data_IF_990597953119
#
_entry.id   IF_990597953119
#
_cell.length_a   1.000
_cell.length_b   1.000
_cell.length_c   1.000
_cell.angle_alpha   90.00
_cell.angle_beta   90.00
_cell.angle_gamma   90.00
#
_symmetry.space_group_name_H-M   'P 1'
#
loop_
_entity.id
_entity.type
_entity.pdbx_description
1 polymer ?
#
# COMPACT_ATOMS: atom_id res chain seq x y z
N UNK A 1 22.50 -10.11 -8.85
CA UNK A 1 23.98 -8.70 -8.42
C UNK A 1 23.64 -8.71 -7.18
N UNK A 2 24.94 -7.72 -6.18
CA UNK A 2 24.68 -7.71 -4.86
C UNK A 2 24.81 -6.00 -5.01
N UNK A 3 24.42 -4.91 -4.57
CA UNK A 3 24.78 -3.79 -4.55
C UNK A 3 24.78 -2.67 -5.39
N UNK A 4 24.76 -1.38 -5.38
CA UNK A 4 24.47 -0.71 -6.50
C UNK A 4 23.46 0.22 -5.78
N UNK A 5 23.47 1.30 -6.93
CA UNK A 5 22.40 2.38 -6.83
C UNK A 5 21.30 2.49 -7.53
N UNK A 6 19.89 2.98 -7.48
CA UNK A 6 19.04 2.73 -8.16
C UNK A 6 18.07 4.25 -8.13
N UNK A 7 18.09 4.61 -9.16
CA UNK A 7 17.08 5.92 -9.67
C UNK A 7 15.75 5.75 -9.13
N UNK A 8 14.22 5.83 -8.78
CA UNK A 8 13.10 5.81 -9.25
C UNK A 8 12.57 7.12 -9.44
N UNK A 9 12.07 7.47 -10.33
CA UNK A 9 10.93 8.30 -10.67
C UNK A 9 9.69 8.53 -10.07
N UNK A 10 9.57 9.65 -9.08
CA UNK A 10 8.02 9.85 -8.98
C UNK A 10 7.62 11.44 -8.92
N UNK A 11 6.40 11.17 -9.49
CA UNK A 11 5.58 12.62 -9.97
C UNK A 11 5.15 13.50 -8.53
N UNK A 12 4.92 12.93 -7.39
CA UNK A 12 4.42 13.71 -6.22
C UNK A 12 5.23 13.67 -4.92
N UNK A 13 5.51 15.15 -4.60
CA UNK A 13 6.14 15.08 -3.49
C UNK A 13 5.63 14.14 -1.74
N UNK A 14 6.49 14.27 -0.78
CA UNK A 14 6.29 13.81 0.01
C UNK A 14 5.11 14.45 0.68
N UNK A 15 4.10 13.71 1.80
CA UNK A 15 3.08 14.42 2.60
C UNK A 15 3.37 14.64 3.79
N UNK A 16 4.19 13.29 4.62
CA UNK A 16 4.99 13.27 5.02
C UNK A 16 6.00 12.31 5.90
N UNK A 17 6.87 12.54 6.34
CA UNK A 17 7.81 11.80 6.88
C UNK A 17 7.05 10.41 8.04
N UNK A 18 6.77 10.84 8.79
CA UNK A 18 5.69 10.43 10.16
C UNK A 18 4.39 9.50 9.40
N UNK A 19 5.31 7.93 9.23
CA UNK A 19 4.84 6.99 8.69
C UNK A 19 2.88 6.62 9.11
N UNK A 20 2.45 7.55 10.14
CA UNK A 20 1.20 6.87 11.02
C UNK A 20 0.27 8.06 10.67
N UNK A 21 1.22 9.37 9.65
CA UNK A 21 0.57 10.63 9.28
C UNK A 21 0.56 10.62 7.76
N UNK A 22 1.25 9.75 6.77
CA UNK A 22 1.27 9.99 5.97
C UNK A 22 -0.22 9.61 5.17
N UNK A 23 -0.74 10.05 4.25
CA UNK A 23 -2.04 9.74 3.12
C UNK A 23 -1.85 9.12 2.24
N UNK A 24 -1.07 10.35 1.74
CA UNK A 24 -0.95 10.09 -0.07
C UNK A 24 -0.59 9.03 -0.72
N UNK A 25 -1.23 7.71 -1.03
CA UNK A 25 -0.15 6.77 -1.80
C UNK A 25 0.85 6.23 -2.39
N UNK A 26 1.38 7.33 -2.71
CA UNK A 26 3.23 7.80 -3.45
C UNK A 26 4.03 7.51 -2.20
N UNK A 27 3.46 8.58 -1.30
CA UNK A 27 4.63 8.47 -0.13
C UNK A 27 4.66 7.08 0.85
N UNK A 28 3.45 6.44 0.90
CA UNK A 28 3.19 4.93 1.19
C UNK A 28 4.04 3.99 0.57
N UNK A 29 3.83 4.62 -0.47
CA UNK A 29 4.55 3.50 -1.40
C UNK A 29 6.40 3.77 -0.98
N UNK A 30 6.90 4.53 -0.41
CA UNK A 30 7.82 4.90 -0.27
C UNK A 30 8.07 4.30 0.73
N UNK A 31 7.55 4.76 1.88
CA UNK A 31 7.78 4.76 3.58
C UNK A 31 7.75 3.06 3.71
N UNK A 32 6.85 2.42 2.91
CA UNK A 32 7.03 1.14 2.55
C UNK A 32 8.06 0.62 3.05
N UNK A 33 9.26 1.12 2.05
CA UNK A 33 10.63 0.70 2.03
C UNK A 33 11.34 0.71 3.41
N UNK A 34 10.75 1.89 4.64
CA UNK A 34 11.63 2.05 5.59
C UNK A 34 11.00 1.91 6.80
N UNK A 35 9.16 1.28 7.30
CA UNK A 35 8.91 1.19 7.90
C UNK A 35 8.19 -0.65 7.31
N UNK A 36 7.82 -1.14 8.72
CA UNK A 36 7.27 -2.46 8.37
C UNK A 36 5.92 -2.21 9.98
N UNK A 37 4.94 -3.58 9.65
CA UNK A 37 4.20 -3.08 10.59
C UNK A 37 4.37 -4.55 11.08
N UNK A 38 3.28 -5.20 11.99
CA UNK A 38 3.34 -6.42 12.19
C UNK A 38 3.65 -7.71 11.23
N UNK A 39 2.98 -7.15 10.12
CA UNK A 39 2.27 -8.29 9.09
C UNK A 39 2.72 -7.07 7.53
N UNK A 40 3.41 -7.56 6.63
CA UNK A 40 3.18 -6.85 5.60
C UNK A 40 3.07 -8.00 4.02
N UNK A 41 2.53 -7.07 3.14
CA UNK A 41 2.00 -8.17 1.98
C UNK A 41 3.36 -8.76 1.66
N UNK A 42 2.97 -9.69 0.72
CA UNK A 42 4.37 -10.33 -0.21
C UNK A 42 3.97 -9.95 -1.31
N UNK A 43 5.19 -10.22 -2.42
CA UNK A 43 5.18 -9.54 -4.05
C UNK A 43 3.78 -10.34 -4.77
N UNK A 44 3.05 -11.18 -4.13
CA UNK A 44 2.15 -11.65 -4.91
C UNK A 44 0.26 -10.88 -3.71
N UNK A 45 0.84 -10.02 -2.95
CA UNK A 45 -0.22 -8.95 -2.40
C UNK A 45 -0.70 -10.16 -1.14
N UNK A 46 -0.03 -11.30 -0.77
CA UNK A 46 -0.56 -12.16 0.37
C UNK A 46 -0.20 -11.83 1.66
N UNK A 47 -0.56 -11.92 2.90
CA UNK A 47 -0.50 -11.39 3.94
C UNK A 47 0.53 -11.88 4.55
N UNK A 48 1.62 -11.87 5.46
CA UNK A 48 2.74 -12.42 5.61
C UNK A 48 3.05 -11.70 6.92
N UNK A 49 3.93 -12.57 7.70
CA UNK A 49 4.59 -11.99 9.30
C UNK A 49 5.84 -11.28 8.82
N UNK A 50 6.16 -9.81 9.23
CA UNK A 50 6.91 -9.22 9.49
C UNK A 50 7.98 -8.79 11.02
N UNK A 51 7.60 -7.78 11.52
CA UNK A 51 7.85 -7.70 13.00
C UNK A 51 7.32 -8.96 14.01
N UNK A 52 6.33 -9.24 13.60
CA UNK A 52 5.80 -10.50 14.21
C UNK A 52 6.25 -11.61 13.54
N UNK A 53 6.00 -12.52 14.41
CA UNK A 53 6.87 -14.12 13.87
C UNK A 53 5.41 -15.23 13.62
N UNK A 54 4.36 -14.57 14.56
CA UNK A 54 3.33 -15.54 14.16
C UNK A 54 1.73 -14.85 14.87
N UNK A 55 0.89 -14.97 14.64
CA UNK A 55 -0.45 -13.97 15.25
C UNK A 55 -1.09 -15.18 15.35
N UNK A 56 -2.38 -15.18 15.77
CA UNK A 56 -3.95 -15.74 16.20
C UNK A 56 -4.83 -14.75 16.22
N UNK A 57 -6.28 -15.09 15.97
CA UNK A 57 -6.92 -14.27 16.21
C UNK A 57 -8.65 -15.20 17.03
N UNK A 58 -8.90 -14.33 18.18
CA UNK A 58 -9.98 -15.44 18.62
C UNK A 58 -11.43 -15.88 18.01
N UNK A 59 -11.77 -17.02 18.19
CA UNK A 59 -13.05 -17.24 17.27
C UNK A 59 -13.94 -16.36 17.13
N UNK A 60 -14.26 -15.26 18.32
CA UNK A 60 -15.00 -14.01 18.03
C UNK A 60 -14.52 -12.90 17.69
N UNK A 61 -13.30 -12.48 17.18
CA UNK A 61 -12.83 -11.78 15.95
C UNK A 61 -12.34 -10.69 16.89
N UNK A 62 -12.70 -10.47 18.37
CA UNK A 62 -12.20 -9.75 19.20
C UNK A 62 -11.12 -9.39 19.71
N UNK A 63 -10.28 -10.44 19.75
CA UNK A 63 -8.65 -10.51 20.04
C UNK A 63 -7.26 -10.90 19.36
N UNK A 64 -6.21 -9.98 19.30
CA UNK A 64 -5.22 -10.71 17.87
C UNK A 64 -4.20 -10.39 19.23
N UNK A 65 -3.45 -11.97 18.93
CA UNK A 65 -2.24 -12.25 19.71
C UNK A 65 -1.35 -12.38 18.50
N UNK A 66 -0.09 -11.59 18.84
CA UNK A 66 0.95 -11.43 18.01
C UNK A 66 2.32 -11.59 18.99
N UNK A 67 2.74 -12.84 18.66
CA UNK A 67 4.57 -13.16 19.15
C UNK A 67 5.78 -12.27 18.17
N UNK A 68 6.37 -11.62 18.51
CA UNK A 68 7.36 -10.89 18.50
C UNK A 68 8.86 -11.55 17.45
N UNK A 69 9.10 -11.20 16.32
CA UNK A 69 10.50 -11.99 15.68
C UNK A 69 11.50 -11.78 16.47
N UNK A 70 12.05 -12.73 17.06
CA UNK A 70 13.84 -12.15 17.64
C UNK A 70 14.29 -11.75 16.51
N UNK A 71 15.55 -11.37 16.86
CA UNK A 71 16.60 -10.23 16.05
C UNK A 71 15.74 -9.19 15.27
N UNK A 72 14.83 -8.55 15.56
CA UNK A 72 14.54 -7.59 14.17
C UNK A 72 14.86 -6.17 15.14
N UNK A 73 15.56 -5.13 14.49
CA UNK A 73 15.96 -4.12 15.15
C UNK A 73 15.65 -2.71 14.24
N UNK A 74 15.72 -2.25 14.76
CA UNK A 74 15.18 -0.38 14.18
C UNK A 74 16.55 0.28 13.42
N UNK A 75 16.37 0.77 12.25
CA UNK A 75 17.68 1.40 11.95
C UNK A 75 18.46 1.94 12.51
N UNK A 76 18.06 2.43 13.84
CA UNK A 76 19.20 2.91 15.47
C UNK A 76 19.96 1.89 15.81
N UNK A 77 19.85 0.55 15.79
CA UNK A 77 20.10 -0.13 16.02
C UNK A 77 19.85 -1.01 17.11
N UNK A 78 18.67 -0.24 17.52
CA UNK A 78 18.20 -0.99 18.82
C UNK A 78 17.17 -2.08 18.27
N UNK A 79 17.15 -3.17 19.85
CA UNK A 79 15.63 -4.30 19.41
C UNK A 79 14.59 -3.72 19.32
N UNK A 80 13.71 -4.23 18.55
CA UNK A 80 12.30 -3.56 18.58
C UNK A 80 11.59 -4.50 19.75
N UNK A 81 10.91 -4.08 20.78
CA UNK A 81 10.20 -4.83 21.57
C UNK A 81 8.28 -4.67 22.03
N UNK A 82 7.98 -5.25 22.88
CA UNK A 82 6.01 -5.13 22.65
C UNK A 82 5.48 -3.86 23.36
N UNK A 83 6.59 -3.06 23.81
CA UNK A 83 6.55 -1.67 24.35
C UNK A 83 6.46 -0.71 22.82
N UNK A 84 7.44 -0.52 21.86
CA UNK A 84 7.15 -0.19 20.78
C UNK A 84 5.68 -0.59 19.73
N UNK A 85 5.78 -1.91 20.15
CA UNK A 85 4.65 -2.11 19.05
C UNK A 85 3.10 -1.76 19.63
N UNK A 86 2.78 -1.68 21.37
CA UNK A 86 1.93 -1.14 22.38
C UNK A 86 1.75 0.49 21.78
N UNK A 87 3.22 0.82 21.95
CA UNK A 87 3.01 2.60 21.80
C UNK A 87 2.48 2.72 20.79
N UNK A 88 2.85 2.20 19.31
CA UNK A 88 2.60 2.41 17.92
C UNK A 88 1.09 2.14 17.59
N UNK A 89 0.70 1.01 18.37
CA UNK A 89 -0.78 0.93 17.85
C UNK A 89 -1.85 1.63 19.09
N UNK A 90 -1.28 2.06 20.20
CA UNK A 90 -1.98 3.25 21.17
C UNK A 90 -1.91 4.32 20.41
N UNK A 91 -0.59 4.87 19.46
CA UNK A 91 -0.67 5.92 18.95
C UNK A 91 -1.90 6.17 17.73
N UNK A 92 -1.49 4.82 17.21
CA UNK A 92 -2.70 5.34 15.91
C UNK A 92 -4.27 5.12 16.16
N UNK A 93 -4.43 4.16 17.15
CA UNK A 93 -6.07 4.19 17.99
C UNK A 93 -6.49 5.58 18.43
N UNK A 94 -5.46 6.41 18.49
CA UNK A 94 -6.12 7.24 19.34
C UNK A 94 -5.85 6.92 20.93
N UNK A 95 -5.19 6.08 21.38
CA UNK A 95 -5.73 5.78 22.74
C UNK A 95 -4.75 6.62 24.05
N UNK A 96 -3.18 7.39 23.40
CA UNK A 96 -2.63 8.25 23.96
C UNK A 96 -3.22 9.49 24.24
N UNK A 97 -3.42 10.20 23.30
CA UNK A 97 -3.65 11.47 23.10
C UNK A 97 -5.82 11.95 22.61
N UNK A 98 -6.77 10.86 22.60
CA UNK A 98 -7.54 11.14 22.25
C UNK A 98 -7.82 10.99 20.59
N UNK A 99 -6.83 11.02 19.62
CA UNK A 99 -7.04 11.16 18.46
C UNK A 99 -6.61 10.24 17.43
N UNK A 100 -7.55 9.67 16.80
CA UNK A 100 -6.75 8.38 15.77
C UNK A 100 -6.29 9.16 14.71
N UNK A 101 -4.91 8.07 14.62
CA UNK A 101 -4.02 8.14 13.05
C UNK A 101 -4.70 7.91 11.82
N UNK A 102 -4.53 6.55 12.32
CA UNK A 102 -5.60 4.99 11.20
C UNK A 102 -7.11 4.70 11.66
N UNK A 103 -7.91 5.24 10.71
CA UNK A 103 -9.43 4.90 11.09
C UNK A 103 -10.06 3.16 11.48
N UNK A 104 -8.96 2.59 11.01
CA UNK A 104 -9.29 1.29 10.68
C UNK A 104 -9.17 0.82 12.38
N UNK A 105 -8.14 1.28 12.84
CA UNK A 105 -7.50 0.79 14.17
C UNK A 105 -7.94 1.56 15.25
N UNK A 106 -8.87 2.82 14.88
CA UNK A 106 -9.54 2.88 16.03
C UNK A 106 -10.42 2.14 16.81
N UNK A 107 -10.71 1.05 16.45
CA UNK A 107 -11.26 0.03 16.60
C UNK A 107 -11.07 -0.43 18.19
N UNK A 108 -9.49 -0.49 18.17
CA UNK A 108 -8.44 -0.84 19.21
C UNK A 108 -8.77 -0.31 20.48
N UNK A 109 -9.22 -1.09 21.82
CA UNK A 109 -9.48 -0.67 23.29
C UNK A 109 -8.44 -0.97 24.23
N UNK A 110 -7.70 -1.64 23.94
CA UNK A 110 -6.43 -2.24 24.37
C UNK A 110 -5.70 -2.74 23.62
N UNK A 111 -4.12 -2.58 24.64
CA UNK A 111 -2.95 -3.12 23.88
C UNK A 111 -2.10 -3.85 24.70
N UNK A 112 -2.42 -4.98 24.79
CA UNK A 112 -1.88 -5.56 26.24
C UNK A 112 -0.30 -6.50 26.29
N UNK A 113 0.60 -5.93 27.25
CA UNK A 113 1.96 -6.91 27.13
C UNK A 113 1.83 -8.22 27.71
N UNK A 114 1.42 -8.77 27.61
CA UNK A 114 1.63 -10.55 27.69
C UNK A 114 2.63 -11.20 28.78
N UNK A 115 4.20 -10.94 27.71
CA UNK A 115 4.93 -10.96 28.56
C UNK A 115 6.18 -10.62 27.31
N UNK A 116 7.27 -11.02 27.25
CA UNK A 116 8.62 -10.39 26.53
C UNK A 116 8.54 -10.07 25.31
N UNK A 117 7.53 -11.09 24.32
CA UNK A 117 7.91 -11.45 23.05
C UNK A 117 6.14 -11.05 22.73
N UNK A 118 5.06 -11.52 23.61
CA UNK A 118 3.64 -11.51 22.93
C UNK A 118 2.66 -10.45 23.20
N UNK A 119 2.25 -9.27 22.53
CA UNK A 119 1.53 -8.13 22.41
C UNK A 119 -0.45 -8.59 22.02
N UNK A 120 -1.44 -8.33 22.55
CA UNK A 120 -2.70 -8.28 22.88
C UNK A 120 -3.40 -7.37 22.34
N UNK A 121 -3.70 -7.54 21.36
CA UNK A 121 -4.67 -6.19 20.82
C UNK A 121 -6.11 -6.80 21.11
N UNK A 122 -7.13 -6.17 21.83
CA UNK A 122 -8.28 -5.89 22.26
C UNK A 122 -9.42 -5.21 21.54
N UNK A 123 -10.21 -5.41 20.62
CA UNK A 123 -10.94 -4.54 19.46
C UNK A 123 -12.40 -4.57 20.03
N UNK A 124 -13.24 -3.71 19.59
CA UNK A 124 -14.56 -3.75 20.12
C UNK A 124 -15.83 -4.13 19.32
N UNK A 125 -15.03 -4.44 18.03
CA UNK A 125 -16.01 -4.97 16.95
C UNK A 125 -15.21 -6.00 16.37
N UNK A 126 -15.43 -6.95 15.68
CA UNK A 126 -15.33 -8.11 15.17
C UNK A 126 -15.08 -7.96 13.47
N UNK A 127 -13.87 -7.65 12.92
CA UNK A 127 -13.54 -7.28 11.93
C UNK A 127 -12.48 -8.19 10.85
N UNK A 128 -13.14 -9.23 10.07
CA UNK A 128 -12.00 -9.97 9.19
C UNK A 128 -11.13 -9.97 8.79
N UNK A 129 -11.33 -8.35 7.91
CA UNK A 129 -10.19 -7.12 7.25
C UNK A 129 -9.13 -6.66 8.28
N UNK A 130 -9.24 -6.60 9.78
CA UNK A 130 -8.67 -5.66 10.60
C UNK A 130 -7.51 -5.92 10.79
N UNK A 131 -7.12 -7.44 10.19
CA UNK A 131 -5.63 -8.21 9.91
C UNK A 131 -4.40 -7.23 9.39
N UNK A 132 -5.44 -7.04 7.98
CA UNK A 132 -4.38 -5.95 6.89
C UNK A 132 -4.14 -5.01 7.65
N UNK A 133 -4.58 -4.13 8.65
CA UNK A 133 -4.45 -2.52 9.22
C UNK A 133 -3.24 -2.74 10.04
N UNK A 134 -2.90 -4.14 10.35
CA UNK A 134 -1.58 -4.16 11.24
C UNK A 134 -0.27 -4.25 10.23
N UNK A 135 -0.49 -4.33 9.26
CA UNK A 135 0.82 -3.46 8.24
C UNK A 135 0.86 -1.95 8.59
N UNK A 136 0.10 -1.21 9.44
CA UNK A 136 0.85 -0.16 10.13
C UNK A 136 2.23 0.14 10.52
N UNK A 137 2.76 0.83 10.47
CA UNK A 137 4.53 0.95 11.15
C UNK A 137 4.32 0.49 12.61
N UNK A 138 5.18 -0.43 12.99
CA UNK A 138 5.87 -0.14 14.35
C UNK A 138 6.96 0.96 14.32
N UNK A 139 7.18 2.03 15.31
CA UNK A 139 7.91 2.79 15.28
C UNK A 139 8.18 2.87 16.52
N UNK A 140 9.77 3.32 17.26
CA UNK A 140 10.34 3.43 19.03
C UNK A 140 9.38 4.19 19.67
N UNK A 141 9.31 3.45 20.95
CA UNK A 141 8.34 4.25 21.72
C UNK A 141 9.00 5.47 22.02
N UNK A 142 7.72 6.21 22.26
CA UNK A 142 8.21 7.64 22.50
C UNK A 142 8.42 8.69 21.03
N UNK A 143 8.68 7.90 20.02
CA UNK A 143 9.52 8.83 18.78
C UNK A 143 8.21 9.73 18.14
N UNK A 144 7.19 9.39 18.26
CA UNK A 144 6.34 9.79 17.62
C UNK A 144 5.91 11.65 16.99
N UNK A 145 6.54 12.24 18.33
CA UNK A 145 7.03 13.78 18.24
C UNK A 145 8.31 13.73 16.66
N UNK A 146 8.79 13.31 16.57
CA UNK A 146 10.48 13.34 15.95
C UNK A 146 9.88 12.42 14.86
N UNK A 147 9.19 11.29 14.56
CA UNK A 147 9.11 10.95 13.80
C UNK A 147 9.51 11.75 12.17
N UNK A 148 8.44 12.89 11.62
CA UNK A 148 8.93 13.59 10.44
C UNK A 148 10.30 14.12 10.56
N UNK A 149 10.91 14.28 11.54
CA UNK A 149 12.64 14.79 11.49
C UNK A 149 13.27 14.03 11.45
N UNK A 150 13.22 12.62 12.02
CA UNK A 150 14.16 11.67 11.80
C UNK A 150 13.37 10.20 12.18
N UNK A 151 12.97 10.02 10.44
CA UNK A 151 12.26 8.06 10.24
C UNK A 151 13.00 7.15 10.54
N UNK A 152 12.67 6.50 11.59
CA UNK A 152 13.39 5.42 12.38
C UNK A 152 12.40 4.25 11.99
N UNK A 153 12.55 3.07 11.33
CA UNK A 153 11.65 1.88 10.62
C UNK A 153 12.56 0.53 11.42
N UNK A 154 11.66 -0.47 10.55
CA UNK A 154 12.95 -1.51 10.58
C UNK A 154 12.51 -2.49 9.49
N UNK A 155 12.84 -1.25 8.08
CA UNK A 155 12.69 -1.63 6.77
C UNK A 155 13.75 -1.87 6.26
N UNK A 156 13.54 -2.43 4.80
CA UNK A 156 14.97 -2.83 4.07
C UNK A 156 15.79 -1.81 4.19
N UNK A 157 15.49 -0.98 3.91
CA UNK A 157 16.05 0.70 3.64
C UNK A 157 15.77 1.75 5.11
N UNK A 158 16.81 2.45 5.24
CA UNK A 158 17.03 3.52 6.33
C UNK A 158 16.99 4.58 5.19
N UNK A 159 16.45 5.77 6.13
CA UNK A 159 16.38 7.51 5.70
C UNK A 159 17.69 7.76 5.88
N UNK A 160 18.16 8.36 4.53
CA UNK A 160 18.89 9.28 4.59
C UNK A 160 18.60 11.02 4.19
N UNK A 161 17.87 10.98 3.47
CA UNK A 161 17.93 12.71 3.51
C UNK A 161 16.60 12.46 2.39
N UNK A 162 15.47 13.74 2.86
CA UNK A 162 14.76 14.35 2.17
C UNK A 162 14.72 16.13 1.61
N UNK A 163 14.57 16.07 0.48
CA UNK A 163 15.01 17.52 -0.21
C UNK A 163 13.46 18.00 -0.91
N UNK A 164 12.85 18.69 -0.31
CA UNK A 164 11.36 18.92 -1.26
C UNK A 164 11.47 19.19 -1.90
N UNK A 165 10.74 19.20 -3.01
CA UNK A 165 10.69 18.85 -4.63
C UNK A 165 12.10 18.37 -5.41
N UNK A 166 12.65 17.62 -4.74
CA UNK A 166 13.98 17.51 -5.36
C UNK A 166 13.44 15.58 -5.34
N UNK A 167 13.50 15.02 -3.94
CA UNK A 167 13.48 13.89 -3.96
C UNK A 167 13.98 13.06 -2.90
N UNK A 168 13.78 11.77 -2.45
CA UNK A 168 14.05 11.22 -1.08
C UNK A 168 15.38 10.39 -0.82
N UNK A 169 16.41 10.28 -0.49
CA UNK A 169 17.42 8.90 -0.51
C UNK A 169 17.06 7.74 0.88
N UNK A 170 17.47 6.81 0.54
CA UNK A 170 17.25 5.49 1.12
C UNK A 170 18.83 4.45 0.77
N UNK A 171 19.49 4.31 1.87
CA UNK A 171 20.27 3.15 1.84
C UNK A 171 19.87 2.11 2.61
N UNK A 172 20.82 1.10 2.17
CA UNK A 172 20.49 -0.31 2.91
C UNK A 172 20.72 -0.38 4.06
N UNK A 173 19.38 -0.91 5.08
CA UNK A 173 19.39 -1.47 6.52
C UNK A 173 20.76 -3.05 6.28
N UNK A 174 21.58 -2.78 6.79
CA UNK A 174 22.88 -3.75 7.60
C UNK A 174 22.03 -4.97 8.03
N UNK A 175 21.46 -4.88 9.26
CA UNK A 175 20.91 -5.26 10.30
C UNK A 175 19.20 -5.78 9.50
N UNK A 176 19.17 -5.91 8.68
CA UNK A 176 17.64 -6.35 8.03
C UNK A 176 17.37 -7.91 8.57
N UNK A 177 16.75 -7.80 9.02
CA UNK A 177 15.99 -9.51 9.18
C UNK A 177 15.84 -10.18 8.12
N UNK A 178 15.54 -10.22 7.43
CA UNK A 178 15.72 -11.31 5.95
C UNK A 178 17.14 -11.03 5.81
N UNK A 179 17.61 -12.04 6.12
CA UNK A 179 19.13 -12.72 5.64
C UNK A 179 19.05 -12.14 3.50
N UNK A 180 20.57 -11.47 3.65
CA UNK A 180 21.06 -11.38 1.92
C UNK A 180 19.81 -10.27 1.31
N UNK A 181 18.92 -9.57 1.89
CA UNK A 181 18.06 -8.41 1.43
C UNK A 181 18.95 -7.18 2.52
N UNK A 182 18.23 -6.04 1.52
CA UNK A 182 18.34 -5.89 0.31
C UNK A 182 19.31 -5.95 -0.74
N UNK A 183 18.75 -6.40 -1.96
CA UNK A 183 20.13 -6.13 -2.59
C UNK A 183 20.91 -4.99 -3.16
N UNK A 184 20.26 -3.79 -3.27
CA UNK A 184 20.53 -2.39 -3.49
C UNK A 184 21.29 -1.86 -2.57
N UNK A 185 22.20 -1.17 -2.33
CA UNK A 185 22.79 -0.53 -1.47
C UNK A 185 22.12 0.78 -1.18
N UNK A 186 21.29 1.49 -2.35
CA UNK A 186 20.66 2.92 -2.33
C UNK A 186 19.96 2.83 -3.04
N UNK A 187 18.32 3.29 -2.87
CA UNK A 187 17.56 3.99 -3.47
C UNK A 187 17.12 5.14 -3.55
N UNK A 188 17.46 5.92 -4.40
CA UNK A 188 17.01 7.37 -4.75
C UNK A 188 15.61 7.81 -5.51
N UNK A 189 14.51 8.39 -4.66
CA UNK A 189 13.04 8.13 -5.30
C UNK A 189 13.05 10.15 -5.92
N UNK A 190 13.59 10.23 -7.01
CA UNK A 190 13.61 11.60 -7.13
C UNK A 190 12.00 12.39 -7.98
N UNK A 191 11.96 13.00 -7.85
CA UNK A 191 10.56 13.75 -7.86
C UNK A 191 11.21 14.77 -9.97
N UNK A 192 10.16 14.18 -10.39
CA UNK A 192 10.01 14.37 -11.92
C UNK A 192 9.07 14.92 -12.07
N UNK A 193 8.62 16.33 -12.53
CA UNK A 193 7.81 17.63 -12.60
C UNK A 193 6.67 16.92 -13.33
N UNK A 194 6.71 16.07 -14.25
CA UNK A 194 5.90 15.13 -15.40
C UNK A 194 5.67 13.85 -15.90
N UNK A 195 5.26 13.56 -16.59
CA UNK A 195 4.97 11.98 -17.01
C UNK A 195 5.60 12.33 -18.16
N UNK A 196 6.11 13.33 -19.13
CA UNK A 196 6.84 13.37 -20.35
C UNK A 196 8.14 13.73 -20.21
N UNK A 197 8.30 14.91 -19.12
CA UNK A 197 9.96 14.71 -18.55
C UNK A 197 10.28 13.36 -17.91
N UNK A 198 9.61 12.48 -17.48
CA UNK A 198 9.83 11.48 -17.01
C UNK A 198 10.55 10.16 -17.88
N UNK A 199 9.64 10.65 -18.83
CA UNK A 199 10.04 9.41 -20.21
C UNK A 199 11.44 10.18 -21.11
N UNK A 200 11.40 11.30 -21.29
CA UNK A 200 12.77 12.05 -21.21
C UNK A 200 14.34 11.66 -19.75
N UNK A 201 13.82 11.78 -19.18
CA UNK A 201 14.46 11.42 -17.99
C UNK A 201 15.29 9.70 -18.05
N UNK A 202 14.16 8.79 -18.49
CA UNK A 202 14.43 7.13 -18.67
C UNK A 202 15.33 7.25 -19.60
N UNK A 203 14.94 8.07 -20.78
CA UNK A 203 15.49 7.78 -22.00
C UNK A 203 16.90 8.09 -22.04
N UNK A 204 17.57 9.89 -21.11
CA UNK A 204 18.31 9.70 -20.56
C UNK A 204 18.98 9.47 -19.44
N UNK A 205 18.75 8.24 -18.84
CA UNK A 205 19.49 7.33 -17.79
C UNK A 205 19.38 8.42 -16.95
N UNK A 206 18.73 9.44 -16.37
CA UNK A 206 18.57 9.81 -15.43
C UNK A 206 17.57 9.06 -14.49
N UNK A 207 16.87 8.42 -14.57
CA UNK A 207 16.22 7.57 -13.60
C UNK A 207 16.24 6.21 -14.68
N UNK A 208 16.09 5.30 -13.25
CA UNK A 208 16.23 3.71 -14.21
C UNK A 208 14.71 2.94 -14.05
N UNK A 209 13.98 3.90 -12.89
CA UNK A 209 12.65 3.13 -12.90
C UNK A 209 11.51 4.14 -12.81
N UNK A 210 10.63 3.87 -13.79
CA UNK A 210 9.55 4.68 -13.95
C UNK A 210 7.88 4.25 -14.18
N UNK A 211 7.05 4.12 -12.60
CA UNK A 211 5.87 3.66 -12.52
C UNK A 211 4.81 4.49 -13.00
N UNK A 212 3.42 3.61 -13.24
CA UNK A 212 2.19 4.30 -13.86
C UNK A 212 2.32 4.68 -15.43
N UNK A 213 3.42 4.12 -16.54
CA UNK A 213 2.78 4.80 -17.55
C UNK A 213 2.13 4.31 -18.50
N UNK A 214 1.39 5.74 -19.27
CA UNK A 214 0.24 5.75 -20.45
C UNK A 214 0.54 4.11 -21.19
N UNK A 215 -0.15 4.04 -22.02
CA UNK A 215 -0.43 2.65 -23.20
C UNK A 215 0.29 3.40 -24.17
N UNK A 216 0.40 4.11 -24.36
CA UNK A 216 1.28 5.05 -25.65
C UNK A 216 2.49 5.62 -25.26
N UNK A 217 2.99 5.58 -23.91
CA UNK A 217 4.31 5.67 -23.31
C UNK A 217 4.84 3.93 -23.20
N UNK A 218 4.24 3.35 -22.51
CA UNK A 218 4.80 1.70 -22.73
C UNK A 218 5.38 1.52 -23.85
N UNK A 219 4.50 1.22 -24.65
CA UNK A 219 4.36 1.09 -26.67
C UNK A 219 5.76 2.09 -26.96
N UNK A 220 5.86 3.30 -26.42
CA UNK A 220 6.98 4.10 -27.38
C UNK A 220 8.37 3.74 -26.58
N UNK A 221 8.20 2.95 -25.22
CA UNK A 221 9.70 2.17 -24.67
C UNK A 221 9.35 1.03 -24.76
N UNK A 222 8.80 0.17 -25.10
CA UNK A 222 9.03 -1.76 -24.74
C UNK A 222 10.06 -2.31 -26.12
N UNK A 223 10.60 -1.30 -26.78
CA UNK A 223 11.54 -1.38 -27.65
C UNK A 223 13.37 -1.52 -26.79
N UNK A 224 13.33 -0.34 -25.92
CA UNK A 224 14.38 -0.37 -25.12
C UNK A 224 14.14 -0.27 -23.73
N UNK A 225 13.31 -0.54 -22.88
CA UNK A 225 13.27 -0.83 -21.85
C UNK A 225 12.42 -1.93 -21.43
N UNK A 226 12.47 -2.33 -20.20
CA UNK A 226 11.68 -3.39 -19.92
C UNK A 226 10.61 -2.77 -18.98
N UNK A 227 9.05 -3.02 -19.97
CA UNK A 227 8.24 -2.72 -19.73
C UNK A 227 7.58 -3.96 -18.85
N UNK A 228 6.82 -3.91 -17.45
CA UNK A 228 6.26 -4.60 -17.19
C UNK A 228 4.29 -3.95 -16.93
N UNK A 229 3.64 -4.86 -17.45
CA UNK A 229 2.10 -5.06 -16.44
C UNK A 229 1.62 -5.65 -15.73
N UNK A 230 0.92 -4.98 -14.68
CA UNK A 230 0.33 -5.86 -13.65
C UNK A 230 -1.18 -4.94 -13.75
N UNK A 231 -2.21 -5.83 -13.42
CA UNK A 231 -3.45 -5.53 -13.06
C UNK A 231 -3.86 -4.44 -11.92
N UNK A 232 -4.27 -3.25 -12.22
CA UNK A 232 -4.20 -2.46 -10.69
C UNK A 232 -5.61 -2.57 -10.07
N UNK A 233 -5.78 -2.09 -8.97
CA UNK A 233 -6.78 -2.05 -8.42
C UNK A 233 -7.91 -0.71 -8.61
N UNK A 234 -7.55 -0.39 -9.57
CA UNK A 234 -8.53 0.88 -9.81
C UNK A 234 -9.47 0.20 -10.89
N UNK A 235 -10.85 0.94 -10.50
CA UNK A 235 -11.88 -0.02 -11.43
C UNK A 235 -12.73 1.61 -11.52
N UNK A 236 -12.91 1.56 -13.52
CA UNK A 236 -14.12 2.36 -13.49
C UNK A 236 -15.56 1.78 -14.11
N UNK A 237 -15.95 2.18 -12.82
CA UNK A 237 -17.48 2.40 -12.55
C UNK A 237 -18.47 3.20 -13.56
N UNK A 238 -19.73 3.39 -13.90
CA UNK A 238 -20.71 4.15 -13.95
C UNK A 238 -21.14 4.05 -12.88
N UNK A 239 -21.94 5.38 -12.17
CA UNK A 239 -22.56 4.54 -10.74
C UNK A 239 -23.66 5.52 -10.96
N UNK A 240 -25.06 5.35 -11.05
CA UNK A 240 -26.26 4.95 -11.28
C UNK A 240 -27.22 5.91 -9.93
N UNK A 241 -27.37 7.12 -9.44
CA UNK A 241 -28.40 8.37 -8.86
C UNK A 241 -29.30 7.38 -8.92
N UNK A 242 -29.65 6.48 -7.43
CA UNK A 242 -30.76 5.51 -7.31
C UNK A 242 -32.04 6.76 -6.83
N UNK A 243 -31.55 7.74 -6.59
CA UNK A 243 -32.38 9.09 -6.14
C UNK A 243 -33.32 9.78 -7.17
N UNK A 244 -32.18 10.01 -8.54
CA UNK A 244 -32.66 10.41 -9.70
C UNK A 244 -33.91 9.65 -10.42
N UNK A 245 -35.12 10.31 -10.28
CA UNK A 245 -36.75 10.08 -10.61
C UNK A 245 -36.09 9.14 -12.25
N UNK A 246 -35.55 9.41 -12.85
CA UNK A 246 -35.66 8.75 -14.16
C UNK A 246 -35.04 7.65 -13.46
N UNK A 247 -33.50 7.31 -12.96
CA UNK A 247 -32.97 6.17 -12.57
C UNK A 247 -33.60 5.40 -11.45
N UNK A 248 -34.45 5.65 -10.86
CA UNK A 248 -35.65 5.07 -9.71
C UNK A 248 -36.30 3.53 -10.37
N UNK A 249 -36.71 3.61 -11.82
CA UNK A 249 -36.70 2.29 -12.05
C UNK A 249 -35.58 1.79 -12.69
N UNK A 250 -35.65 0.44 -11.56
CA UNK A 250 -34.79 -0.80 -12.17
C UNK A 250 -34.64 -1.02 -13.46
N UNK A 251 -35.78 -1.06 -14.05
CA UNK A 251 -35.62 -1.41 -16.00
C UNK A 251 -34.83 -0.18 -16.61
N UNK A 252 -34.91 0.99 -15.85
CA UNK A 252 -34.24 1.88 -16.64
C UNK A 252 -32.83 1.63 -16.83
N UNK A 253 -32.36 1.53 -15.33
CA UNK A 253 -31.12 1.29 -14.93
C UNK A 253 -30.39 0.09 -15.98
N UNK A 254 -31.39 -1.28 -15.74
CA UNK A 254 -30.89 -2.54 -16.80
C UNK A 254 -30.65 -1.94 -18.17
N UNK A 255 -31.58 -1.22 -18.69
CA UNK A 255 -31.40 -0.90 -20.28
C UNK A 255 -30.06 0.03 -20.49
N UNK A 256 -29.41 0.80 -19.65
CA UNK A 256 -28.10 1.92 -19.24
C UNK A 256 -27.14 -0.33 -19.10
N UNK A 257 -27.39 -0.58 -18.55
CA UNK A 257 -25.89 -1.71 -18.34
C UNK A 257 -26.59 -2.38 -19.82
N UNK A 258 -27.54 -2.93 -20.39
CA UNK A 258 -27.85 -3.61 -22.20
C UNK A 258 -26.74 -2.48 -23.07
N UNK A 259 -26.71 -1.08 -22.99
CA UNK A 259 -26.73 -0.06 -23.84
C UNK A 259 -25.07 -0.02 -23.66
N UNK A 260 -24.50 0.03 -22.40
CA UNK A 260 -23.01 0.24 -22.79
C UNK A 260 -22.74 -1.17 -23.53
N UNK A 261 -22.11 -0.71 -24.45
CA UNK A 261 -20.40 -0.97 -24.94
C UNK A 261 -19.14 -0.87 -24.13
N UNK A 262 -19.11 -1.92 -23.41
CA UNK A 262 -18.02 -1.96 -22.48
C UNK A 262 -16.32 -2.56 -23.38
N UNK A 263 -16.54 -3.28 -24.02
CA UNK A 263 -15.49 -3.47 -25.15
C UNK A 263 -14.85 -1.98 -25.86
N UNK A 264 -15.97 -1.26 -26.00
CA UNK A 264 -15.89 -0.10 -26.66
C UNK A 264 -14.56 1.03 -25.46
N UNK A 265 -15.28 0.89 -24.78
CA UNK A 265 -14.95 1.48 -23.35
C UNK A 265 -13.41 1.18 -22.91
N UNK A 266 -13.27 0.16 -22.63
CA UNK A 266 -12.14 -0.77 -22.79
C UNK A 266 -11.17 -0.65 -23.74
N UNK A 267 -11.43 -0.05 -25.05
CA UNK A 267 -10.57 -0.13 -25.56
C UNK A 267 -10.10 1.44 -26.02
N UNK A 268 -10.92 2.31 -25.99
CA UNK A 268 -11.20 3.87 -25.71
C UNK A 268 -10.26 4.32 -25.13
N UNK A 269 -10.58 3.50 -23.26
CA UNK A 269 -10.08 4.29 -22.42
C UNK A 269 -8.37 3.33 -21.61
N UNK A 270 -8.41 2.36 -21.83
CA UNK A 270 -7.67 1.56 -21.54
C UNK A 270 -6.52 0.32 -22.65
N UNK A 271 -6.80 1.38 -24.27
CA UNK A 271 -6.17 0.18 -24.96
C UNK A 271 -6.49 -0.71 -25.42
N UNK A 272 -7.57 -1.27 -24.75
CA UNK A 272 -7.66 -2.93 -25.23
C UNK A 272 -7.36 -3.88 -23.58
N UNK A 273 -6.41 -3.23 -22.95
CA UNK A 273 -5.64 -3.68 -22.25
C UNK A 273 -6.52 -4.08 -20.44
N UNK A 274 -7.40 -3.13 -20.15
CA UNK A 274 -8.54 -3.36 -18.96
C UNK A 274 -9.00 -4.56 -19.31
N UNK A 275 -9.49 -5.10 -17.80
CA UNK A 275 -9.67 -6.40 -17.70
C UNK A 275 -11.58 -6.04 -17.72
N UNK A 276 -12.58 -6.34 -18.24
CA UNK A 276 -13.95 -6.14 -18.20
C UNK A 276 -14.56 -7.42 -17.18
N UNK A 277 -15.27 -6.08 -16.26
CA UNK A 277 -16.35 -7.05 -15.22
C UNK A 277 -17.21 -6.77 -14.40
N UNK A 278 -18.19 -7.45 -14.53
CA UNK A 278 -19.93 -7.08 -14.28
C UNK A 278 -19.87 -6.92 -12.84
N UNK A 279 -19.13 -6.64 -11.98
CA UNK A 279 -19.02 -6.90 -10.31
C UNK A 279 -18.90 -5.41 -9.38
N UNK A 280 -18.92 -5.29 -8.67
CA UNK A 280 -18.12 -4.42 -7.97
C UNK A 280 -16.61 -4.75 -7.75
N UNK A 281 -17.05 -6.08 -7.14
CA UNK A 281 -15.39 -6.68 -6.85
C UNK A 281 -14.60 -7.32 -8.03
N UNK A 282 -13.38 -6.85 -7.43
CA UNK A 282 -12.09 -7.08 -8.92
C UNK A 282 -12.00 -8.12 -8.45
N UNK A 283 -11.36 -9.23 -9.60
CA UNK A 283 -11.16 -10.42 -10.20
C UNK A 283 -9.84 -11.13 -9.08
N UNK A 284 -9.13 -10.05 -8.21
CA UNK A 284 -7.96 -10.39 -7.48
C UNK A 284 -8.43 -10.50 -6.30
N UNK A 285 -9.84 -10.39 -5.77
CA UNK A 285 -10.39 -10.55 -4.49
C UNK A 285 -11.57 -11.71 -4.71
N UNK A 286 -10.60 -13.30 -5.13
CA UNK A 286 -11.00 -14.35 -5.76
C UNK A 286 -12.10 -15.26 -4.65
N UNK A 287 -12.17 -14.27 -3.17
CA UNK A 287 -13.54 -14.90 -2.31
C UNK A 287 -14.70 -14.22 -2.50
N UNK A 288 -14.50 -12.65 -3.52
CA UNK A 288 -15.72 -11.78 -3.11
C UNK A 288 -15.94 -11.51 -4.72
N UNK A 289 -15.14 -11.89 -5.60
CA UNK A 289 -15.47 -12.03 -7.27
C UNK A 289 -16.08 -12.81 -7.55
N UNK A 290 -17.46 -12.29 -8.29
CA UNK A 290 -18.64 -13.25 -8.92
C UNK A 290 -18.55 -12.88 -10.78
N UNK A 291 -17.97 -13.78 -11.39
CA UNK A 291 -18.16 -13.26 -13.15
C UNK A 291 -19.32 -13.29 -13.11
N UNK A 292 -20.25 -11.81 -13.55
CA UNK A 292 -21.65 -11.50 -14.12
C UNK A 292 -21.24 -11.12 -15.27
N UNK A 293 -20.44 -11.35 -16.68
CA UNK A 293 -20.34 -10.43 -17.67
C UNK A 293 -21.70 -11.02 -18.65
N UNK A 294 -21.93 -12.81 -18.06
CA UNK A 294 -22.89 -13.14 -18.81
C UNK A 294 -24.30 -12.38 -18.83
N UNK A 295 -24.25 -11.97 -17.84
CA UNK A 295 -25.85 -11.11 -17.02
C UNK A 295 -26.19 -10.03 -18.43
N UNK A 296 -25.56 -9.27 -18.59
CA UNK A 296 -25.74 -8.15 -19.56
C UNK A 296 -24.81 -8.17 -20.63
N UNK A 297 -23.60 -9.13 -21.04
CA UNK A 297 -22.89 -9.00 -22.26
C UNK A 297 -21.99 -8.01 -22.01
N UNK A 298 -20.78 -7.70 -22.94
CA UNK A 298 -19.49 -7.13 -22.91
C UNK A 298 -19.76 -6.04 -23.65
N UNK A 299 -20.83 -6.45 -25.18
CA UNK A 299 -20.51 -5.51 -26.23
C UNK A 299 -22.56 -4.67 -26.01
N UNK A 300 -22.41 -3.73 -26.68
CA UNK A 300 -23.92 -2.59 -26.71
C UNK A 300 -25.05 -4.29 -27.39
N UNK A 301 -25.65 -4.20 -26.27
CA UNK A 301 -27.17 -4.91 -26.86
C UNK A 301 -28.65 -3.68 -26.53
N UNK A 302 -28.53 -3.29 -28.14
CA UNK A 302 -29.94 -2.03 -27.97
C UNK A 302 -31.20 -2.88 -29.15
#
# INVERSE_FOLDING_TARGET
>A
VYGGSVVVGIQQDIDSLDPHKATAAGTKEILFNVFEGLVKPDENGNLICAVASDYSISDDGLVYTFTLRDGVKFHNGNDVTCEDVKYSLERVAGLLDGTPLVATLQTIQAVDILDDKTVQVTVDTPNTELIYSFVTAIIPAGSGEDAEADPVGTGPFSFVSYTPQEGIVLAKNENYWQEGLPYLDEVDFKIVGSADTALLELQGGSIDIYAYLTDSQANELKDSFNVISSPSNVVQALFLNNDYEPLSDVKVRQAICYALDKDMVNEFVAGGNGTLISSAMLPTLKDYYEDLNDLYGTSANV
#
